data_IF_639768947233
#
_entry.id   IF_639768947233
#
_cell.length_a   1.000
_cell.length_b   1.000
_cell.length_c   1.000
_cell.angle_alpha   90.00
_cell.angle_beta   90.00
_cell.angle_gamma   90.00
#
_symmetry.space_group_name_H-M   'P 1'
#
loop_
_entity.id
_entity.type
_entity.pdbx_description
1 polymer ?
#
# COMPACT_ATOMS: atom_id res chain seq x y z
N UNK A 1 5.53 43.10 -54.92
CA UNK A 1 4.26 43.44 -54.18
C UNK A 1 3.09 41.78 -54.16
N UNK A 2 2.61 41.32 -53.57
CA UNK A 2 1.75 40.46 -52.90
C UNK A 2 1.30 40.71 -51.46
N UNK A 3 0.44 41.68 -51.00
CA UNK A 3 0.12 41.62 -49.53
C UNK A 3 -1.57 41.36 -50.13
N UNK A 4 -2.18 40.06 -49.45
CA UNK A 4 -2.97 40.21 -48.76
C UNK A 4 -3.42 38.22 -48.91
N UNK A 5 -3.00 37.49 -47.82
CA UNK A 5 -3.91 36.58 -47.41
C UNK A 5 -3.93 36.83 -46.20
N UNK A 6 -6.07 37.24 -46.08
CA UNK A 6 -6.34 38.22 -45.29
C UNK A 6 -6.21 36.57 -43.61
N UNK A 7 -5.89 37.29 -42.72
CA UNK A 7 -5.85 36.46 -41.46
C UNK A 7 -7.60 36.39 -41.54
N UNK A 8 -7.94 35.77 -40.99
CA UNK A 8 -9.12 35.20 -40.56
C UNK A 8 -8.70 35.03 -39.32
N UNK A 9 -9.64 35.70 -38.30
CA UNK A 9 -8.97 35.57 -36.92
C UNK A 9 -9.83 34.14 -36.51
N UNK A 10 -9.19 33.07 -36.59
CA UNK A 10 -9.49 32.05 -35.97
C UNK A 10 -10.49 32.14 -34.40
N UNK A 11 -11.73 32.24 -33.95
CA UNK A 11 -12.41 31.98 -33.08
C UNK A 11 -12.15 31.41 -32.04
N UNK A 12 -11.35 31.75 -31.09
CA UNK A 12 -10.18 30.95 -30.45
C UNK A 12 -11.14 30.88 -29.16
N UNK A 13 -11.55 29.36 -29.54
CA UNK A 13 -12.83 28.22 -28.74
C UNK A 13 -12.03 28.70 -27.53
N UNK A 14 -12.57 29.37 -26.24
CA UNK A 14 -12.04 29.69 -24.85
C UNK A 14 -13.22 28.63 -24.25
N UNK A 15 -12.43 27.59 -23.26
CA UNK A 15 -12.91 26.49 -22.14
C UNK A 15 -12.62 27.06 -21.07
N UNK A 16 -14.07 27.34 -20.31
CA UNK A 16 -14.07 27.73 -18.85
C UNK A 16 -14.61 26.42 -17.72
N UNK A 17 -14.57 25.92 -16.76
CA UNK A 17 -15.30 25.13 -16.49
C UNK A 17 -16.64 24.94 -16.27
N UNK A 18 -17.30 26.41 -16.18
CA UNK A 18 -18.60 26.30 -16.04
C UNK A 18 -19.54 26.65 -17.60
N UNK A 19 -18.70 26.78 -19.12
CA UNK A 19 -19.08 27.19 -20.23
C UNK A 19 -18.15 27.15 -21.07
N UNK A 20 -18.34 27.20 -22.23
CA UNK A 20 -17.54 27.47 -23.86
C UNK A 20 -17.94 28.30 -24.62
N UNK A 21 -16.85 28.93 -24.92
CA UNK A 21 -17.51 30.18 -25.77
C UNK A 21 -16.87 30.17 -27.49
N UNK A 22 -17.59 30.01 -28.12
CA UNK A 22 -17.68 30.40 -29.43
C UNK A 22 -18.43 31.98 -29.96
N UNK A 23 -17.77 32.31 -30.61
CA UNK A 23 -18.06 33.54 -30.96
C UNK A 23 -18.65 34.52 -30.34
N UNK A 24 -18.55 34.69 -28.99
CA UNK A 24 -19.60 35.41 -27.98
C UNK A 24 -21.39 34.96 -27.74
N UNK A 25 -21.47 33.98 -27.72
CA UNK A 25 -22.76 33.13 -27.55
C UNK A 25 -22.10 32.24 -26.31
N UNK A 26 -22.67 32.24 -25.14
CA UNK A 26 -22.16 31.99 -23.64
C UNK A 26 -23.17 30.21 -23.93
N UNK A 27 -22.70 29.24 -23.67
CA UNK A 27 -23.30 28.20 -23.71
C UNK A 27 -23.00 27.83 -21.79
N UNK A 28 -24.06 28.18 -21.15
CA UNK A 28 -23.86 27.89 -20.02
C UNK A 28 -24.36 26.15 -19.88
N UNK A 29 -23.32 25.83 -18.62
CA UNK A 29 -23.78 24.65 -18.55
C UNK A 29 -24.68 24.34 -17.29
N UNK A 30 -25.37 23.11 -16.72
CA UNK A 30 -25.95 23.09 -16.08
C UNK A 30 -25.64 23.16 -14.58
N UNK A 31 -25.64 24.05 -13.13
CA UNK A 31 -25.45 23.92 -12.10
C UNK A 31 -25.41 22.20 -11.69
N UNK A 32 -25.09 21.55 -12.25
CA UNK A 32 -25.07 19.83 -11.70
C UNK A 32 -23.92 19.90 -10.92
N UNK A 33 -22.86 19.98 -10.45
CA UNK A 33 -21.62 19.59 -9.65
C UNK A 33 -20.88 18.32 -10.59
N UNK A 34 -21.50 17.25 -10.89
CA UNK A 34 -21.03 16.32 -11.84
C UNK A 34 -20.52 16.28 -12.93
N UNK A 35 -21.49 17.42 -13.84
CA UNK A 35 -21.29 17.99 -14.87
C UNK A 35 -20.01 19.15 -15.37
N UNK A 36 -19.96 19.73 -13.87
CA UNK A 36 -18.84 20.65 -13.73
C UNK A 36 -17.51 20.02 -13.23
N UNK A 37 -17.63 18.56 -12.56
CA UNK A 37 -15.89 17.98 -12.51
C UNK A 37 -15.87 17.37 -13.73
N UNK A 38 -16.81 16.88 -14.89
CA UNK A 38 -16.56 16.15 -15.46
C UNK A 38 -15.26 17.14 -16.15
N UNK A 39 -15.92 18.30 -16.45
CA UNK A 39 -16.02 19.59 -17.73
C UNK A 39 -14.16 19.66 -17.04
N UNK A 40 -14.30 20.16 -15.61
CA UNK A 40 -13.18 20.28 -15.00
C UNK A 40 -11.90 19.10 -15.51
N UNK A 41 -11.59 18.14 -15.27
CA UNK A 41 -11.39 16.69 -15.98
C UNK A 41 -10.90 16.61 -17.35
N UNK A 42 -12.28 17.41 -18.20
CA UNK A 42 -11.72 17.06 -20.13
C UNK A 42 -10.96 18.39 -20.20
N UNK A 43 -10.74 19.48 -18.97
CA UNK A 43 -10.00 20.61 -19.35
C UNK A 43 -8.50 20.56 -18.96
N UNK A 44 -8.41 19.37 -17.81
CA UNK A 44 -6.88 19.15 -17.58
C UNK A 44 -5.87 18.56 -18.57
N UNK A 45 -5.24 19.54 -18.94
CA UNK A 45 -4.00 19.83 -20.28
C UNK A 45 -4.83 20.12 -21.23
N UNK A 46 -5.66 20.79 -21.54
CA UNK A 46 -5.93 21.47 -22.70
C UNK A 46 -5.42 22.60 -22.77
N UNK A 47 -5.29 23.18 -23.55
CA UNK A 47 -4.26 24.64 -23.89
C UNK A 47 -5.54 25.99 -23.63
N UNK A 48 -6.67 25.56 -24.19
CA UNK A 48 -7.74 26.42 -24.68
C UNK A 48 -8.30 26.57 -23.08
N UNK A 49 -8.26 26.08 -21.99
CA UNK A 49 -8.81 26.18 -20.99
C UNK A 49 -8.14 27.76 -20.50
N UNK A 50 -9.05 28.43 -20.07
CA UNK A 50 -8.88 29.05 -19.39
C UNK A 50 -9.06 29.84 -17.84
N UNK A 51 -8.72 30.81 -16.70
CA UNK A 51 -8.59 30.38 -15.18
C UNK A 51 -10.32 30.84 -15.30
N UNK A 52 -10.41 30.14 -14.17
CA UNK A 52 -11.74 30.50 -13.24
C UNK A 52 -11.87 32.43 -13.14
N UNK A 53 -12.86 32.64 -13.84
CA UNK A 53 -13.33 34.28 -13.91
C UNK A 53 -14.71 34.44 -13.46
N UNK A 54 -14.82 35.20 -12.49
CA UNK A 54 -16.51 35.17 -11.67
C UNK A 54 -16.72 36.07 -12.24
N UNK A 55 -15.77 37.17 -12.76
CA UNK A 55 -16.88 38.79 -13.73
C UNK A 55 -17.58 38.18 -14.58
N UNK A 56 -16.79 37.34 -15.60
CA UNK A 56 -17.19 36.83 -16.80
C UNK A 56 -18.50 35.80 -16.34
N UNK A 57 -18.44 34.80 -15.25
CA UNK A 57 -19.60 33.94 -15.15
C UNK A 57 -20.83 34.92 -14.65
N UNK A 58 -20.62 36.06 -14.39
CA UNK A 58 -21.86 36.89 -13.97
C UNK A 58 -22.18 37.60 -15.55
N UNK A 59 -21.54 38.34 -16.67
CA UNK A 59 -21.86 38.56 -17.51
C UNK A 59 -22.74 37.69 -18.68
N UNK A 60 -21.99 36.62 -18.47
CA UNK A 60 -22.60 35.35 -19.09
C UNK A 60 -24.09 35.09 -18.66
N UNK A 61 -24.22 35.58 -17.38
CA UNK A 61 -25.95 34.92 -16.91
C UNK A 61 -26.29 33.28 -16.22
N UNK A 62 -24.50 32.67 -15.86
CA UNK A 62 -24.44 31.67 -14.92
C UNK A 62 -24.50 31.64 -13.35
N UNK A 63 -23.89 32.73 -13.36
CA UNK A 63 -24.34 33.41 -11.61
C UNK A 63 -24.52 34.73 -11.46
N UNK A 64 -25.24 34.75 -10.61
CA UNK A 64 -25.94 36.26 -10.27
C UNK A 64 -24.97 37.27 -9.30
N UNK A 65 -23.80 36.69 -8.57
CA UNK A 65 -22.90 37.26 -8.30
C UNK A 65 -21.29 36.63 -7.55
N UNK A 66 -20.67 37.66 -7.24
CA UNK A 66 -19.62 36.81 -6.72
C UNK A 66 -19.84 34.88 -5.41
N UNK A 67 -20.89 35.25 -4.82
CA UNK A 67 -20.91 34.67 -3.84
C UNK A 67 -21.54 33.34 -4.42
N UNK A 68 -22.44 33.34 -5.54
CA UNK A 68 -22.90 32.05 -5.72
C UNK A 68 -21.71 31.41 -7.01
N UNK A 69 -20.93 32.76 -7.21
CA UNK A 69 -19.86 32.19 -8.06
C UNK A 69 -18.88 31.09 -6.91
N UNK A 70 -18.94 31.60 -6.27
CA UNK A 70 -17.61 30.90 -4.97
C UNK A 70 -18.09 29.78 -4.20
N UNK A 71 -19.57 29.64 -3.61
CA UNK A 71 -20.01 28.84 -3.67
C UNK A 71 -20.42 27.68 -4.36
N UNK A 72 -20.96 27.75 -5.87
CA UNK A 72 -20.77 26.66 -6.77
C UNK A 72 -19.59 26.20 -7.43
N UNK A 73 -18.25 26.96 -7.34
CA UNK A 73 -17.12 26.24 -7.25
C UNK A 73 -16.50 25.58 -6.01
N UNK A 74 -16.39 26.16 -4.84
CA UNK A 74 -16.10 25.14 -3.57
C UNK A 74 -17.00 23.96 -3.68
N UNK A 75 -18.31 23.59 -4.14
CA UNK A 75 -18.74 23.00 -4.09
C UNK A 75 -18.45 21.77 -4.81
N UNK A 76 -18.03 21.99 -6.24
CA UNK A 76 -17.21 21.09 -7.18
C UNK A 76 -15.99 21.03 -6.99
N UNK A 77 -15.67 21.81 -6.40
CA UNK A 77 -14.09 21.49 -5.65
C UNK A 77 -13.99 20.29 -4.45
N UNK A 78 -15.07 20.23 -3.70
CA UNK A 78 -14.98 19.52 -2.88
C UNK A 78 -15.91 18.10 -3.56
N UNK A 79 -16.65 18.19 -4.33
CA UNK A 79 -17.04 17.13 -5.17
C UNK A 79 -15.94 16.14 -6.03
N UNK A 80 -15.24 16.83 -6.18
CA UNK A 80 -14.00 16.27 -7.45
C UNK A 80 -13.23 16.09 -6.31
N UNK A 81 -12.75 16.70 -5.46
CA UNK A 81 -11.66 16.16 -4.40
C UNK A 81 -12.31 14.75 -3.31
N UNK A 82 -13.81 14.89 -3.21
CA UNK A 82 -14.13 13.04 -2.55
C UNK A 82 -14.08 12.19 -3.77
N UNK A 83 -14.61 12.81 -4.91
CA UNK A 83 -14.51 11.42 -6.25
C UNK A 83 -12.79 10.70 -6.38
N UNK A 84 -12.05 11.71 -6.71
CA UNK A 84 -10.35 11.78 -6.28
C UNK A 84 -10.21 10.20 -5.51
N UNK A 85 -10.86 10.83 -4.17
CA UNK A 85 -10.33 10.01 -3.22
C UNK A 85 -11.05 8.67 -3.38
N UNK A 86 -12.06 8.76 -3.41
CA UNK A 86 -13.07 7.34 -3.91
C UNK A 86 -12.33 6.71 -4.76
N UNK A 87 -11.74 7.54 -6.00
CA UNK A 87 -11.20 6.62 -7.06
C UNK A 87 -9.72 5.96 -6.80
N UNK A 88 -8.86 6.96 -6.18
CA UNK A 88 -8.07 6.32 -4.95
C UNK A 88 -7.81 5.43 -4.49
N UNK A 89 -8.83 5.16 -3.55
CA UNK A 89 -9.16 4.76 -2.64
C UNK A 89 -9.55 2.66 -2.54
N UNK A 90 -10.07 2.82 -3.99
CA UNK A 90 -10.81 1.62 -4.83
C UNK A 90 -9.46 0.53 -5.51
N UNK A 91 -8.31 1.68 -5.70
CA UNK A 91 -7.21 1.32 -6.60
C UNK A 91 -6.32 0.54 -5.45
N UNK A 92 -5.97 1.40 -4.56
CA UNK A 92 -4.57 0.46 -3.74
C UNK A 92 -5.29 -0.67 -2.27
N UNK A 93 -6.50 -0.70 -3.04
CA UNK A 93 -7.12 -1.86 -1.64
C UNK A 93 -6.61 -2.36 -0.40
N UNK A 94 -7.55 -1.18 0.37
CA UNK A 94 -7.11 -0.78 1.74
C UNK A 94 -7.42 -2.14 3.02
N UNK A 95 -8.26 -2.51 2.31
CA UNK A 95 -8.58 -4.20 3.14
C UNK A 95 -7.37 -4.57 3.33
N UNK A 96 -6.54 -4.92 2.59
CA UNK A 96 -5.43 -5.96 2.25
C UNK A 96 -4.72 -4.98 3.52
N UNK A 97 -4.48 -3.91 3.42
CA UNK A 97 -3.56 -3.30 4.16
C UNK A 97 -4.07 -3.34 5.53
N UNK A 98 -5.89 -3.48 5.75
CA UNK A 98 -6.44 -3.49 7.14
C UNK A 98 -6.23 -4.56 7.93
N UNK A 99 -5.70 -5.60 7.16
CA UNK A 99 -5.90 -7.25 7.00
C UNK A 99 -3.98 -7.26 7.54
N UNK A 100 -3.21 -6.87 6.48
CA UNK A 100 -2.59 -7.23 7.83
C UNK A 100 -1.71 -6.66 8.68
N UNK A 101 -2.07 -5.20 8.80
CA UNK A 101 -2.23 -4.31 10.29
C UNK A 101 -2.85 -5.29 11.56
N UNK A 102 -4.05 -6.32 11.02
CA UNK A 102 -5.14 -6.68 12.40
C UNK A 102 -4.73 -8.23 12.26
N UNK A 103 -3.83 -8.65 11.29
CA UNK A 103 -2.75 -9.82 11.67
C UNK A 103 -0.90 -9.54 12.39
N UNK A 104 -0.70 -8.51 12.26
CA UNK A 104 0.38 -7.80 13.26
C UNK A 104 0.07 -7.93 14.72
N UNK A 105 -1.42 -7.22 14.80
CA UNK A 105 -1.65 -6.64 16.07
C UNK A 105 -2.40 -7.93 17.03
N UNK A 106 -2.44 -8.93 16.60
CA UNK A 106 -3.18 -10.43 16.62
C UNK A 106 -1.73 -10.92 17.17
N UNK A 107 -0.99 -11.26 16.59
CA UNK A 107 0.34 -11.63 16.63
C UNK A 107 1.13 -10.89 17.98
N UNK A 108 1.24 -9.29 17.83
CA UNK A 108 1.24 -8.74 19.25
C UNK A 108 0.83 -8.81 20.45
N UNK A 109 -0.72 -9.03 20.55
CA UNK A 109 -1.42 -9.71 21.39
C UNK A 109 -1.22 -11.11 22.02
N UNK A 110 -1.10 -11.82 20.94
CA UNK A 110 -0.37 -13.44 21.65
C UNK A 110 1.08 -12.85 21.82
N UNK A 111 1.91 -12.56 21.48
CA UNK A 111 3.10 -12.88 22.17
C UNK A 111 3.11 -11.78 23.85
N UNK A 112 2.40 -11.26 24.45
CA UNK A 112 1.83 -10.08 25.27
C UNK A 112 1.55 -11.42 26.24
N UNK A 113 0.24 -11.56 26.01
CA UNK A 113 -0.18 -12.75 26.87
C UNK A 113 0.30 -13.64 26.76
N UNK A 114 1.14 -14.24 26.10
CA UNK A 114 2.17 -15.76 27.04
C UNK A 114 3.25 -15.44 27.28
N UNK A 115 3.75 -14.56 27.30
CA UNK A 115 4.93 -13.73 28.11
C UNK A 115 3.63 -13.27 29.96
N UNK A 116 3.13 -12.60 29.33
CA UNK A 116 2.63 -12.40 30.99
C UNK A 116 2.18 -13.96 31.50
N UNK A 117 1.66 -14.63 30.80
CA UNK A 117 1.26 -16.42 31.14
C UNK A 117 2.63 -17.14 31.71
N UNK A 118 3.40 -16.91 30.99
CA UNK A 118 5.01 -17.30 31.37
C UNK A 118 5.42 -16.83 32.96
N UNK A 119 5.28 -15.54 32.78
CA UNK A 119 5.90 -15.39 33.99
C UNK A 119 4.83 -15.41 35.34
N UNK A 120 3.05 -15.44 35.34
CA UNK A 120 2.77 -16.39 36.09
C UNK A 120 2.83 -17.17 36.96
N UNK A 121 3.18 -18.25 35.60
CA UNK A 121 3.21 -19.78 35.73
C UNK A 121 4.67 -19.68 36.58
N UNK A 122 5.46 -19.15 36.54
CA UNK A 122 6.82 -18.95 37.25
C UNK A 122 6.47 -18.45 38.79
N UNK A 123 5.43 -17.65 38.91
CA UNK A 123 5.15 -17.03 39.98
C UNK A 123 4.54 -18.70 41.05
N UNK A 124 3.97 -18.62 40.49
CA UNK A 124 3.08 -20.22 41.00
C UNK A 124 3.80 -21.11 41.38
N UNK A 125 4.83 -21.69 40.13
CA UNK A 125 6.19 -22.67 40.37
C UNK A 125 7.35 -22.60 40.54
N UNK A 126 7.74 -22.34 41.51
CA UNK A 126 9.63 -21.53 41.55
C UNK A 126 10.39 -22.75 41.14
N UNK A 127 9.94 -24.12 41.14
CA UNK A 127 10.57 -24.86 40.46
C UNK A 127 10.88 -25.05 38.82
N UNK A 128 10.61 -24.53 38.20
CA UNK A 128 10.13 -24.42 37.02
C UNK A 128 11.45 -23.29 36.19
N UNK A 129 11.79 -22.27 37.58
CA UNK A 129 12.74 -21.37 37.25
C UNK A 129 14.44 -21.65 37.13
N UNK A 130 14.64 -22.99 37.02
CA UNK A 130 16.00 -23.66 37.93
C UNK A 130 16.35 -24.76 36.61
N UNK A 131 15.69 -24.94 35.80
CA UNK A 131 16.45 -26.11 35.43
C UNK A 131 16.51 -26.47 33.47
N UNK A 132 15.80 -26.18 32.66
CA UNK A 132 15.97 -26.10 31.62
C UNK A 132 15.66 -24.76 30.34
N UNK A 133 16.08 -25.16 29.06
CA UNK A 133 15.75 -24.54 27.69
C UNK A 133 14.33 -24.43 27.77
N UNK A 134 13.65 -23.35 28.20
CA UNK A 134 12.23 -23.21 28.49
C UNK A 134 12.05 -23.75 26.78
N UNK A 135 10.77 -24.33 26.98
CA UNK A 135 9.86 -24.72 25.51
C UNK A 135 9.44 -24.08 24.64
N UNK A 136 9.48 -23.25 23.73
CA UNK A 136 8.44 -22.42 22.84
C UNK A 136 7.39 -22.91 22.27
N UNK A 137 5.92 -22.19 22.18
CA UNK A 137 4.91 -22.15 21.72
C UNK A 137 3.87 -23.10 22.26
N UNK A 138 3.45 -24.75 21.32
CA UNK A 138 2.39 -25.44 21.75
C UNK A 138 2.61 -26.44 23.20
N UNK A 139 4.46 -26.64 22.76
CA UNK A 139 4.86 -27.61 24.20
C UNK A 139 4.99 -26.74 25.38
N UNK A 140 5.41 -25.54 25.17
CA UNK A 140 5.23 -24.53 26.58
C UNK A 140 3.40 -24.49 27.04
N UNK A 141 2.66 -24.38 26.31
CA UNK A 141 1.47 -24.11 26.97
C UNK A 141 0.81 -25.28 27.14
N UNK A 142 1.11 -26.63 27.04
CA UNK A 142 0.66 -28.01 26.90
C UNK A 142 1.14 -28.68 28.47
N UNK A 143 2.33 -27.82 28.85
CA UNK A 143 3.41 -27.94 29.95
C UNK A 143 2.62 -27.35 31.35
N UNK A 144 2.37 -26.10 30.50
CA UNK A 144 1.67 -24.91 31.73
C UNK A 144 0.30 -25.41 32.13
N UNK A 145 -0.41 -25.89 31.49
CA UNK A 145 -1.82 -26.33 31.07
C UNK A 145 -2.02 -27.04 32.45
N UNK A 146 -0.62 -28.45 32.39
CA UNK A 146 -0.85 -29.15 33.69
C UNK A 146 -0.65 -29.05 35.28
N UNK A 147 -0.42 -27.61 35.21
CA UNK A 147 0.71 -27.30 36.18
C UNK A 147 -0.43 -25.78 37.14
N UNK A 148 -1.26 -25.14 35.89
CA UNK A 148 -2.15 -24.34 35.96
C UNK A 148 -3.35 -24.28 36.94
N UNK A 149 -3.42 -23.25 36.93
CA UNK A 149 -5.31 -22.77 38.20
C UNK A 149 -5.83 -22.62 36.72
N UNK A 150 -7.32 -22.81 37.14
CA UNK A 150 -8.49 -22.52 36.18
C UNK A 150 -8.25 -21.34 35.26
N UNK A 151 -7.93 -20.44 36.05
CA UNK A 151 -8.03 -18.45 35.34
C UNK A 151 -6.88 -18.64 34.57
N UNK A 152 -5.59 -19.18 34.41
CA UNK A 152 -4.19 -19.21 33.75
C UNK A 152 -4.61 -20.17 32.77
N UNK A 153 -5.49 -21.17 32.88
CA UNK A 153 -5.83 -22.40 31.73
C UNK A 153 -7.06 -21.62 30.73
N UNK A 154 -7.98 -20.97 31.36
CA UNK A 154 -8.76 -20.01 30.54
C UNK A 154 -7.89 -19.36 29.15
N UNK A 155 -7.06 -18.39 30.12
CA UNK A 155 -5.85 -17.28 29.15
C UNK A 155 -4.77 -18.10 28.12
N UNK A 156 -4.54 -19.35 28.88
CA UNK A 156 -4.09 -20.28 27.49
C UNK A 156 -4.81 -20.87 26.48
N UNK A 157 -5.98 -20.90 26.55
CA UNK A 157 -6.93 -21.18 25.93
C UNK A 157 -7.04 -20.51 24.95
N UNK A 158 -7.66 -18.94 25.00
CA UNK A 158 -7.65 -17.66 24.39
C UNK A 158 -6.62 -17.78 23.52
N UNK A 159 -5.29 -17.43 23.86
CA UNK A 159 -4.03 -18.14 23.04
C UNK A 159 -3.96 -18.75 22.13
N UNK A 160 -4.14 -20.09 22.40
CA UNK A 160 -4.89 -20.82 21.19
C UNK A 160 -5.65 -20.60 20.46
N UNK A 161 -7.15 -20.27 20.80
CA UNK A 161 -7.88 -19.46 19.72
C UNK A 161 -7.30 -18.32 18.85
N UNK A 162 -6.76 -17.53 19.54
CA UNK A 162 -6.28 -16.59 18.33
C UNK A 162 -5.45 -16.57 17.65
N UNK A 163 -4.05 -18.00 18.18
CA UNK A 163 -3.26 -18.37 17.67
C UNK A 163 -3.94 -19.41 15.93
N UNK A 164 -4.98 -19.75 16.05
CA UNK A 164 -5.98 -20.34 15.02
C UNK A 164 -6.08 -19.51 14.42
N UNK A 165 -7.22 -18.18 14.78
CA UNK A 165 -7.27 -16.87 13.70
C UNK A 165 -6.63 -16.69 13.20
N UNK A 166 -5.72 -16.21 14.08
CA UNK A 166 -4.21 -16.03 13.09
C UNK A 166 -3.76 -16.75 11.79
N UNK A 167 -4.42 -18.02 12.08
CA UNK A 167 -3.29 -18.68 10.93
C UNK A 167 -4.36 -18.79 9.45
N UNK A 168 -5.67 -18.66 10.18
CA UNK A 168 -6.92 -18.38 9.26
C UNK A 168 -7.13 -16.95 8.18
N UNK A 169 -6.92 -15.73 9.31
CA UNK A 169 -6.49 -14.74 8.39
C UNK A 169 -5.21 -14.26 7.92
N UNK A 170 -4.21 -15.18 8.05
CA UNK A 170 -2.73 -15.19 7.20
C UNK A 170 -2.59 -15.93 5.97
N UNK A 171 -3.79 -17.27 5.78
CA UNK A 171 -4.18 -17.74 4.88
C UNK A 171 -5.47 -16.62 3.71
N UNK A 172 -5.97 -15.74 4.60
CA UNK A 172 -7.15 -14.50 3.98
C UNK A 172 -5.80 -13.54 3.19
N UNK A 173 -4.81 -13.38 3.59
CA UNK A 173 -4.17 -12.51 3.45
C UNK A 173 -3.27 -12.99 2.05
N UNK A 174 -3.00 -14.21 2.25
CA UNK A 174 -2.08 -14.71 1.21
C UNK A 174 -3.01 -15.04 0.00
N UNK A 175 -4.16 -15.20 0.18
CA UNK A 175 -5.38 -15.03 -0.96
C UNK A 175 -5.60 -14.11 -1.69
N UNK A 176 -5.92 -13.37 -0.73
CA UNK A 176 -5.73 -11.53 -1.56
C UNK A 176 -5.01 -11.03 -1.64
N UNK A 177 -3.65 -10.99 -1.20
CA UNK A 177 -2.67 -10.81 -2.30
C UNK A 177 -2.49 -11.31 -3.19
N UNK A 178 -2.47 -12.74 -3.40
CA UNK A 178 -2.45 -13.01 -4.61
C UNK A 178 -3.96 -12.66 -5.80
N UNK A 179 -5.09 -11.90 -5.34
CA UNK A 179 -5.69 -11.53 -6.16
C UNK A 179 -5.24 -9.76 -6.88
N UNK A 180 -4.56 -9.69 -6.13
CA UNK A 180 -4.50 -7.84 -6.28
C UNK A 180 -2.88 -7.72 -6.72
N UNK A 181 -2.12 -8.74 -6.45
CA UNK A 181 -0.71 -8.18 -6.01
C UNK A 181 -0.07 -9.90 -6.91
N UNK A 182 -0.80 -10.36 -8.12
CA UNK A 182 -0.29 -11.77 -8.88
C UNK A 182 1.40 -12.16 -9.24
N UNK A 183 2.01 -11.02 -9.22
CA UNK A 183 3.06 -11.40 -9.65
C UNK A 183 4.12 -10.69 -8.38
N UNK A 184 3.92 -10.13 -7.90
CA UNK A 184 4.74 -10.19 -6.30
C UNK A 184 4.47 -11.45 -5.54
N UNK A 185 3.30 -12.12 -5.06
CA UNK A 185 2.64 -12.82 -4.59
C UNK A 185 3.43 -14.40 -4.82
N UNK A 186 3.83 -14.35 -6.61
CA UNK A 186 4.03 -15.46 -7.20
C UNK A 186 6.26 -15.42 -6.86
N UNK A 187 6.53 -14.35 -6.71
CA UNK A 187 7.97 -14.26 -6.25
C UNK A 187 8.46 -14.16 -5.00
N UNK A 188 7.27 -13.93 -3.86
CA UNK A 188 7.48 -13.71 -2.36
C UNK A 188 6.88 -14.36 -1.64
N UNK A 189 5.97 -14.97 -2.41
CA UNK A 189 4.48 -15.60 -1.58
C UNK A 189 3.59 -14.34 -0.73
N UNK A 190 2.45 -15.05 -1.08
CA UNK A 190 1.10 -13.75 -0.60
C UNK A 190 1.23 -13.01 0.22
N UNK A 191 1.70 -13.71 1.27
CA UNK A 191 1.88 -13.35 2.94
C UNK A 191 3.04 -12.00 2.79
N UNK A 192 4.12 -12.27 2.10
CA UNK A 192 4.97 -11.10 2.08
C UNK A 192 4.92 -9.80 1.43
N UNK A 193 4.50 -10.10 -0.07
CA UNK A 193 3.94 -9.75 -0.74
C UNK A 193 2.69 -8.31 0.07
N UNK A 194 1.57 -8.77 0.64
CA UNK A 194 0.82 -8.12 1.26
C UNK A 194 1.47 -7.56 2.40
N UNK A 195 2.72 -7.81 3.49
CA UNK A 195 3.46 -7.10 3.92
C UNK A 195 4.11 -5.93 3.38
N UNK A 196 4.80 -5.85 2.22
CA UNK A 196 5.41 -5.49 1.70
C UNK A 196 4.54 -3.42 1.56
N UNK A 197 3.61 -4.25 0.46
CA UNK A 197 2.06 -3.29 0.26
C UNK A 197 1.83 -2.49 1.30
N UNK A 198 1.43 -3.09 2.43
CA UNK A 198 0.89 -2.98 3.83
C UNK A 198 2.08 -1.29 4.66
N UNK A 199 3.47 -1.98 4.56
CA UNK A 199 4.57 -1.58 4.77
C UNK A 199 4.39 0.21 4.11
N UNK A 200 4.64 -0.06 2.52
CA UNK A 200 4.83 1.24 1.74
C UNK A 200 3.83 1.88 2.10
N UNK A 201 2.21 1.54 2.39
CA UNK A 201 1.34 2.22 2.21
C UNK A 201 0.41 2.49 1.42
N UNK A 202 0.62 1.10 0.34
CA UNK A 202 -0.61 0.76 -0.53
C UNK A 202 0.54 0.13 -2.22
N UNK A 203 -0.60 -0.48 -2.66
CA UNK A 203 0.36 -0.77 -3.82
C UNK A 203 1.11 -0.04 -5.09
N UNK A 204 0.50 1.18 -5.01
CA UNK A 204 0.67 2.46 -5.67
C UNK A 204 2.13 2.59 -4.87
N UNK A 205 2.33 3.20 -3.49
CA UNK A 205 3.31 3.50 -3.64
C UNK A 205 4.62 2.40 -3.42
N UNK A 206 3.82 1.26 -2.99
CA UNK A 206 4.96 -0.22 -3.53
C UNK A 206 5.55 -0.10 -4.83
N UNK A 207 4.63 -0.15 -6.15
CA UNK A 207 4.94 -0.13 -7.21
C UNK A 207 6.05 1.00 -7.78
N UNK A 208 5.85 2.86 -7.02
CA UNK A 208 6.63 3.70 -7.34
C UNK A 208 8.10 3.44 -6.39
N UNK A 209 8.54 2.03 -5.30
CA UNK A 209 9.47 2.32 -4.84
C UNK A 209 10.95 1.73 -5.47
N UNK A 210 11.98 2.53 -5.15
CA UNK A 210 13.16 1.86 -6.12
C UNK A 210 13.57 0.07 -5.36
N UNK A 211 13.92 -0.98 -5.93
CA UNK A 211 14.51 -2.61 -5.76
C UNK A 211 15.46 -1.91 -4.26
N UNK A 212 16.03 -1.27 -3.73
CA UNK A 212 17.43 -0.78 -3.03
C UNK A 212 16.22 -0.47 -1.49
N UNK A 213 15.20 0.35 -1.70
CA UNK A 213 13.90 0.53 -0.63
C UNK A 213 13.22 -0.56 -0.49
N UNK A 214 13.19 -1.40 -1.71
CA UNK A 214 12.25 -2.47 -0.99
C UNK A 214 12.79 -3.78 -0.40
N UNK A 215 14.37 -3.88 -0.52
CA UNK A 215 14.80 -4.70 0.15
C UNK A 215 15.08 -4.18 1.72
N UNK A 216 14.84 -3.30 2.13
CA UNK A 216 15.04 -2.92 3.41
C UNK A 216 13.50 -2.19 4.31
N UNK A 217 12.84 -2.58 3.67
CA UNK A 217 11.35 -2.27 3.78
C UNK A 217 11.30 -2.63 4.89
N UNK A 218 10.56 -2.48 6.24
CA UNK A 218 10.22 -2.49 7.76
C UNK A 218 11.63 -2.94 8.55
N UNK A 219 12.67 -2.45 8.11
CA UNK A 219 13.89 -2.33 8.92
C UNK A 219 14.55 -0.74 9.43
N UNK A 220 13.23 -0.64 9.42
CA UNK A 220 13.36 1.05 9.71
C UNK A 220 13.85 1.44 10.61
N UNK A 221 14.12 1.28 11.90
CA UNK A 221 15.05 1.37 13.06
C UNK A 221 16.54 0.88 12.70
N UNK A 222 16.38 0.03 12.27
CA UNK A 222 17.73 -0.57 12.20
C UNK A 222 18.67 0.67 11.15
N UNK A 223 17.82 1.11 9.77
CA UNK A 223 18.18 1.89 8.70
C UNK A 223 18.40 3.24 9.46
N UNK A 224 17.85 4.27 9.96
CA UNK A 224 17.74 5.26 10.66
C UNK A 224 18.88 5.12 11.71
N UNK A 225 19.00 4.20 12.42
CA UNK A 225 20.49 3.53 12.79
C UNK A 225 21.63 4.13 12.39
N UNK A 226 21.76 3.09 11.21
CA UNK A 226 22.69 3.56 10.04
C UNK A 226 22.85 4.99 9.94
N UNK A 227 21.92 5.59 9.17
CA UNK A 227 21.93 7.43 9.22
C UNK A 227 21.99 7.87 10.28
N UNK A 228 22.06 7.85 11.02
CA UNK A 228 22.48 8.51 12.24
C UNK A 228 23.79 7.98 12.85
N UNK A 229 24.24 7.06 13.19
CA UNK A 229 25.71 6.58 13.88
C UNK A 229 26.50 5.81 12.76
N UNK A 230 26.51 5.96 11.66
CA UNK A 230 27.07 5.28 10.71
C UNK A 230 27.64 3.74 10.79
N UNK A 231 26.41 3.23 11.83
CA UNK A 231 26.44 1.45 12.13
C UNK A 231 26.38 0.67 10.46
N UNK A 232 26.80 -0.40 10.84
CA UNK A 232 26.27 -1.06 9.46
C UNK A 232 24.75 -1.33 8.69
N UNK A 233 24.70 -1.12 7.73
CA UNK A 233 23.56 -0.92 6.86
C UNK A 233 22.84 -2.01 7.10
N UNK A 234 21.26 -2.50 6.87
CA UNK A 234 20.96 -3.47 7.08
C UNK A 234 20.72 -4.00 5.81
N UNK A 235 20.63 -5.21 5.91
CA UNK A 235 20.90 -6.27 4.66
C UNK A 235 19.34 -6.47 3.62
N UNK A 236 18.41 -6.81 4.49
CA UNK A 236 17.50 -6.75 4.31
C UNK A 236 16.12 -6.61 5.53
N UNK A 237 14.71 -6.42 4.96
CA UNK A 237 13.29 -6.21 5.82
C UNK A 237 13.02 -7.14 5.55
N UNK A 238 11.73 -7.14 5.65
CA UNK A 238 10.28 -8.01 5.23
C UNK A 238 10.56 -8.97 4.13
N UNK A 239 11.42 -8.65 2.89
CA UNK A 239 12.27 -9.57 2.36
C UNK A 239 12.89 -11.02 2.52
N UNK A 240 13.04 -10.45 3.85
CA UNK A 240 13.99 -12.00 4.59
C UNK A 240 12.99 -13.01 5.03
N UNK A 241 12.01 -12.39 5.25
CA UNK A 241 10.83 -13.59 5.57
C UNK A 241 10.63 -14.41 4.33
N UNK A 242 11.20 -14.36 3.27
CA UNK A 242 10.85 -15.36 1.62
C UNK A 242 11.83 -16.28 2.14
N UNK A 243 11.78 -17.42 2.00
CA UNK A 243 12.16 -18.90 2.81
C UNK A 243 13.65 -18.44 1.37
N UNK A 244 13.69 -18.38 0.13
CA UNK A 244 15.11 -18.23 -0.46
C UNK A 244 15.71 -17.39 0.03
N UNK A 245 15.46 -16.69 0.72
CA UNK A 245 16.19 -15.35 1.52
C UNK A 245 16.79 -15.74 3.41
N UNK A 246 15.27 -16.40 3.88
CA UNK A 246 16.06 -17.23 5.06
C UNK A 246 16.89 -17.74 4.81
N UNK A 247 16.54 -18.91 4.03
CA UNK A 247 17.20 -20.24 4.22
C UNK A 247 18.78 -20.19 3.46
N UNK A 248 18.58 -19.20 2.54
CA UNK A 248 20.24 -18.89 2.27
C UNK A 248 21.50 -18.86 2.93
N UNK A 249 23.03 -18.58 2.87
CA UNK A 249 23.86 -18.86 3.51
C UNK A 249 23.87 -17.38 3.93
N UNK A 250 24.60 -17.08 5.22
CA UNK A 250 24.41 -15.87 5.87
C UNK A 250 25.33 -15.14 4.90
N UNK A 251 26.52 -15.05 4.10
CA UNK A 251 27.00 -14.78 3.25
C UNK A 251 26.38 -14.25 1.95
N UNK A 252 25.16 -14.79 1.66
CA UNK A 252 24.37 -14.78 0.21
C UNK A 252 23.13 -13.89 0.55
N UNK A 253 22.31 -14.16 1.70
CA UNK A 253 21.59 -13.69 2.14
C UNK A 253 21.16 -12.51 1.00
N UNK A 254 22.50 -11.72 1.50
CA UNK A 254 22.34 -10.21 1.18
C UNK A 254 22.15 -9.93 -0.61
N UNK A 255 23.15 -10.80 -1.37
CA UNK A 255 22.65 -11.05 -2.86
C UNK A 255 21.44 -11.40 -2.99
N UNK A 256 21.13 -12.42 -2.46
CA UNK A 256 19.60 -13.00 -3.15
C UNK A 256 18.51 -11.81 -2.56
N UNK A 257 18.73 -11.19 -1.20
CA UNK A 257 18.03 -9.80 -1.03
C UNK A 257 17.33 -8.91 -1.58
N UNK A 258 18.74 -8.23 -2.64
CA UNK A 258 18.97 -7.42 -3.21
C UNK A 258 18.31 -7.63 -4.92
N UNK A 259 18.75 -9.27 -5.12
CA UNK A 259 18.01 -9.47 -6.49
C UNK A 259 16.50 -9.70 -6.25
N UNK A 260 16.08 -10.29 -5.37
CA UNK A 260 14.37 -10.44 -5.32
C UNK A 260 13.82 -9.26 -4.65
N UNK A 261 14.66 -8.05 -4.50
CA UNK A 261 14.11 -6.73 -4.01
C UNK A 261 13.91 -6.18 -5.79
N UNK A 262 14.89 -5.90 -6.22
CA UNK A 262 14.89 -5.26 -7.67
C UNK A 262 13.63 -6.11 -8.42
N UNK A 263 13.41 -7.32 -8.57
CA UNK A 263 12.28 -8.08 -9.29
C UNK A 263 11.22 -7.90 -8.85
N UNK A 264 10.66 -7.60 -7.07
CA UNK A 264 9.69 -7.04 -7.12
C UNK A 264 9.11 -6.05 -7.30
N UNK A 265 10.44 -4.77 -7.42
CA UNK A 265 10.31 -3.14 -7.71
C UNK A 265 9.54 -3.77 -9.07
N UNK A 266 9.59 -4.70 -10.09
CA UNK A 266 9.54 -4.89 -11.19
C UNK A 266 7.65 -5.61 -11.47
N UNK A 267 7.75 -6.63 -10.66
CA UNK A 267 6.50 -7.08 -10.01
C UNK A 267 5.60 -6.45 -9.99
N UNK A 268 5.48 -5.17 -8.80
CA UNK A 268 4.81 -4.37 -8.43
C UNK A 268 4.18 -3.18 -9.71
N UNK A 269 5.23 -3.06 -10.54
CA UNK A 269 4.85 -2.14 -11.65
C UNK A 269 3.81 -2.95 -12.28
N UNK A 270 4.40 -4.35 -12.62
CA UNK A 270 3.20 -4.83 -13.37
C UNK A 270 2.12 -4.96 -12.64
N UNK A 271 2.12 -5.73 -11.22
CA UNK A 271 0.53 -5.54 -10.74
C UNK A 271 -0.02 -3.70 -11.09
N UNK A 272 -0.01 -3.26 -10.28
CA UNK A 272 -0.33 -1.71 -10.52
C UNK A 272 -0.82 -1.16 -11.75
N UNK A 273 0.25 -1.52 -12.77
CA UNK A 273 -0.80 -0.94 -14.00
C UNK A 273 -1.08 -1.34 -15.04
N UNK A 274 -0.90 -2.79 -14.89
CA UNK A 274 -1.57 -4.57 -15.74
C UNK A 274 -2.68 -5.08 -14.86
N UNK A 275 -2.40 -5.43 -13.96
CA UNK A 275 -3.35 -5.59 -12.92
C UNK A 275 -3.51 -7.61 -13.19
N UNK A 276 -2.68 -8.25 -13.87
CA UNK A 276 -2.54 -9.12 -14.69
C UNK A 276 -1.39 -10.20 -14.32
N UNK A 277 -1.42 -11.03 -14.14
CA UNK A 277 -0.20 -12.04 -13.95
C UNK A 277 0.60 -11.63 -15.29
N UNK A 278 1.87 -12.36 -15.55
CA UNK A 278 2.78 -11.78 -16.48
C UNK A 278 4.04 -13.68 -16.21
N UNK A 279 3.22 -14.75 -16.65
CA UNK A 279 3.87 -15.52 -16.38
C UNK A 279 5.29 -15.36 -16.92
N UNK A 280 5.97 -15.16 -18.18
CA UNK A 280 7.18 -15.12 -18.84
C UNK A 280 7.89 -14.18 -18.16
N UNK A 281 7.37 -12.90 -16.76
CA UNK A 281 8.11 -12.53 -16.65
C UNK A 281 8.64 -13.29 -14.96
N UNK A 282 7.42 -13.70 -14.59
CA UNK A 282 7.66 -14.59 -13.37
C UNK A 282 8.71 -15.70 -13.56
N UNK A 283 8.83 -16.39 -14.32
CA UNK A 283 9.66 -17.66 -14.69
C UNK A 283 10.92 -16.86 -14.85
N UNK A 284 11.54 -16.03 -15.41
CA UNK A 284 12.98 -15.38 -15.69
C UNK A 284 13.33 -14.85 -14.50
N UNK A 285 12.12 -14.21 -13.39
CA UNK A 285 12.11 -13.57 -12.41
C UNK A 285 12.74 -14.57 -11.17
N UNK A 286 12.19 -15.72 -11.24
CA UNK A 286 12.67 -16.96 -10.20
C UNK A 286 13.88 -17.39 -10.77
N UNK A 287 14.19 -17.45 -12.09
CA UNK A 287 15.08 -18.02 -12.39
C UNK A 287 16.45 -17.19 -12.00
N UNK A 288 16.32 -15.74 -12.30
CA UNK A 288 17.34 -14.90 -11.23
C UNK A 288 17.46 -15.38 -9.94
N UNK A 289 16.33 -15.21 -9.30
CA UNK A 289 16.52 -15.42 -7.96
C UNK A 289 17.15 -16.51 -7.45
N UNK A 290 16.79 -17.79 -8.17
CA UNK A 290 17.69 -19.01 -7.71
C UNK A 290 19.42 -18.40 -7.85
N UNK A 291 19.29 -18.71 -9.15
CA UNK A 291 20.62 -18.31 -9.65
C UNK A 291 21.36 -17.65 -8.52
N UNK A 292 20.61 -16.58 -7.61
CA UNK A 292 21.65 -15.65 -7.00
C UNK A 292 22.06 -16.33 -5.57
N UNK A 293 21.06 -17.28 -5.28
CA UNK A 293 21.66 -18.22 -4.34
C UNK A 293 22.82 -19.58 -4.23
N UNK A 294 22.88 -19.64 -5.46
CA UNK A 294 23.66 -20.85 -5.93
C UNK A 294 24.92 -20.80 -6.71
N UNK A 295 25.07 -19.06 -7.50
CA UNK A 295 26.50 -18.85 -7.89
C UNK A 295 27.37 -18.96 -6.66
N UNK A 296 28.99 -19.46 -7.04
CA UNK A 296 29.94 -19.80 -6.27
C UNK A 296 30.16 -18.35 -5.23
#
# INVERSE_FOLDING_TARGET
MNPNEGSYPLLLMKSYWFLDREGGTCHALPHDQRILAERIKQLEGDKTAETPDWEYAVKCGFVKNRGEYLDLLHATALFLAADRIDEESKVDHPELILMVKMLDEIDTVINLLSERSVEWYRALNPEFSRKSEIPRGRKLRDLMRDGSDEALGEILDEIEQLTRRRSTLSMKVSAKAAEFLPNCSALAGGLVAARLAAEAGGIRALALMPGSAIQVLGARNALFCHLSTASPPPKHGLVYQYRGVHGSRKERRGKVARVLAAKLAIAAKIDYYRGESDPVFIEKAQETILNAGRSP
#
